data_IF_120371740117
#
_entry.id   IF_120371740117
#
_cell.length_a   1.000
_cell.length_b   1.000
_cell.length_c   1.000
_cell.angle_alpha   90.00
_cell.angle_beta   90.00
_cell.angle_gamma   90.00
#
_symmetry.space_group_name_H-M   'P 1'
#
loop_
_entity.id
_entity.type
_entity.pdbx_description
1 polymer ?
#
# COMPACT_ATOMS: atom_id res chain seq x y z
N UNK A 1 3.67 -16.94 -1.34
CA UNK A 1 3.52 -15.86 -1.68
C UNK A 1 4.56 -14.58 -2.30
N UNK A 2 5.12 -13.88 -3.58
CA UNK A 2 6.13 -12.87 -3.29
C UNK A 2 5.91 -11.51 -3.20
N UNK A 3 5.22 -11.11 -2.34
CA UNK A 3 4.84 -10.02 -1.79
C UNK A 3 6.03 -9.51 -1.17
N UNK A 4 6.43 -8.53 -1.38
CA UNK A 4 7.88 -7.93 -1.16
C UNK A 4 7.75 -6.90 0.25
N UNK A 5 6.79 -5.98 -0.01
CA UNK A 5 6.34 -4.51 0.70
C UNK A 5 4.51 -3.91 0.82
N UNK A 6 4.27 -3.72 1.67
CA UNK A 6 2.87 -3.22 2.02
C UNK A 6 2.71 -1.94 2.59
N UNK A 7 2.61 -0.66 2.18
CA UNK A 7 2.31 1.04 2.55
C UNK A 7 0.87 1.17 2.13
N UNK A 8 0.46 2.01 3.68
CA UNK A 8 -1.00 2.30 3.20
C UNK A 8 -0.58 3.84 3.53
N UNK A 9 -1.25 5.04 2.61
CA UNK A 9 -1.04 6.33 2.60
C UNK A 9 -2.40 7.34 2.56
N UNK A 10 -1.99 7.99 3.64
CA UNK A 10 -3.66 8.89 4.00
C UNK A 10 -3.61 9.62 2.20
N UNK A 11 -4.80 10.03 2.87
CA UNK A 11 -5.44 11.06 1.61
C UNK A 11 -4.96 12.24 1.43
N UNK A 12 -3.60 12.60 2.07
CA UNK A 12 -2.60 13.74 2.23
C UNK A 12 -1.36 13.12 1.57
N UNK A 13 -1.02 11.94 1.43
CA UNK A 13 -0.49 11.26 0.61
C UNK A 13 0.83 11.24 1.88
N UNK A 14 0.59 11.05 3.19
CA UNK A 14 1.45 10.96 4.28
C UNK A 14 1.54 9.31 4.44
N UNK A 15 2.76 8.82 4.60
CA UNK A 15 2.63 7.04 5.33
C UNK A 15 1.81 6.93 6.37
N UNK A 16 0.84 6.06 6.71
CA UNK A 16 -0.11 5.97 7.73
C UNK A 16 0.42 4.52 8.38
N UNK A 17 1.14 3.74 6.99
CA UNK A 17 1.39 1.96 7.59
C UNK A 17 2.49 1.79 6.64
N UNK A 18 3.35 0.95 7.28
CA UNK A 18 4.33 0.42 6.54
C UNK A 18 4.30 -0.76 7.06
N UNK A 19 4.96 -1.93 6.57
CA UNK A 19 5.39 -3.76 6.54
C UNK A 19 5.83 -4.32 5.54
N UNK A 20 6.74 -4.84 5.97
CA UNK A 20 7.98 -5.41 5.08
C UNK A 20 7.94 -6.66 5.53
N UNK A 21 7.53 -8.00 4.37
CA UNK A 21 7.46 -9.30 4.23
C UNK A 21 8.53 -9.87 4.18
N UNK A 22 10.04 -9.96 3.38
CA UNK A 22 10.52 -10.70 2.83
C UNK A 22 12.11 -9.82 3.21
N UNK A 23 13.30 -10.41 3.76
CA UNK A 23 14.37 -10.08 4.19
C UNK A 23 15.30 -9.83 2.96
N UNK A 24 14.93 -10.31 1.75
CA UNK A 24 16.04 -9.38 0.57
C UNK A 24 16.13 -8.32 0.03
N UNK A 25 15.15 -7.68 0.53
CA UNK A 25 15.19 -6.02 -0.11
C UNK A 25 15.87 -5.53 1.14
N UNK A 26 16.77 -4.34 1.00
CA UNK A 26 17.42 -3.68 1.90
C UNK A 26 16.21 -2.50 2.52
N UNK A 27 15.86 -2.63 3.71
CA UNK A 27 15.48 -2.10 4.48
C UNK A 27 16.07 -0.58 4.38
N UNK A 28 14.46 0.58 3.60
CA UNK A 28 14.71 1.75 3.92
C UNK A 28 14.70 2.37 5.12
N UNK A 29 15.08 3.51 5.56
CA UNK A 29 14.94 4.23 6.63
C UNK A 29 13.72 4.77 7.02
N UNK A 30 12.96 5.11 8.56
CA UNK A 30 11.97 5.41 8.89
C UNK A 30 11.40 7.00 7.73
N UNK A 31 12.34 7.64 7.02
CA UNK A 31 12.43 9.02 7.05
C UNK A 31 12.10 8.21 5.13
N UNK A 32 13.31 8.04 5.08
CA UNK A 32 13.32 7.00 3.48
C UNK A 32 12.11 6.77 2.62
N UNK A 33 11.12 6.19 3.55
CA UNK A 33 9.69 5.49 3.64
C UNK A 33 8.75 6.97 3.40
N UNK A 34 8.75 7.89 4.15
CA UNK A 34 8.26 9.03 4.47
C UNK A 34 8.02 9.86 2.86
N UNK A 35 9.63 10.12 2.57
CA UNK A 35 9.94 10.61 0.91
C UNK A 35 9.22 9.93 0.20
N UNK A 36 9.01 8.22 0.06
CA UNK A 36 8.83 7.70 -0.83
C UNK A 36 7.49 7.41 -1.09
N UNK A 37 6.07 7.77 0.13
CA UNK A 37 5.33 7.70 0.31
C UNK A 37 4.71 9.28 -0.26
N UNK A 38 5.83 10.10 -0.28
CA UNK A 38 5.08 11.45 -0.79
C UNK A 38 5.58 12.06 -1.86
N UNK A 39 6.63 11.06 -2.37
CA UNK A 39 7.05 11.32 -3.81
C UNK A 39 6.19 10.41 -4.77
N UNK A 40 5.88 9.59 -3.90
CA UNK A 40 4.32 8.52 -5.16
C UNK A 40 3.28 9.41 -5.26
N UNK A 41 2.77 9.98 -4.19
CA UNK A 41 2.05 10.98 -3.93
C UNK A 41 1.58 11.82 -4.70
N UNK A 42 2.82 12.16 -5.14
CA UNK A 42 3.17 13.58 -6.27
C UNK A 42 2.97 13.37 -7.99
N UNK A 43 3.55 11.84 -7.85
CA UNK A 43 3.81 10.95 -9.28
C UNK A 43 2.34 10.46 -9.45
N UNK A 44 1.60 10.73 -9.03
CA UNK A 44 -0.05 9.65 -8.78
C UNK A 44 -0.47 11.13 -9.71
N UNK A 45 -0.61 12.03 -8.25
CA UNK A 45 -1.27 13.14 -8.79
C UNK A 45 -0.78 13.73 -10.29
N UNK A 46 0.46 14.18 -10.91
CA UNK A 46 1.30 14.52 -11.94
C UNK A 46 0.58 13.39 -13.04
N UNK A 47 0.29 12.03 -12.83
CA UNK A 47 0.02 11.03 -13.95
C UNK A 47 -1.41 11.38 -14.01
N UNK A 48 -2.28 11.33 -12.82
CA UNK A 48 -3.97 12.13 -13.33
C UNK A 48 -3.88 13.54 -14.34
N UNK A 49 -2.97 13.89 -14.46
CA UNK A 49 -2.82 15.44 -15.42
C UNK A 49 -2.49 14.78 -16.45
N UNK A 50 -1.73 14.26 -16.69
CA UNK A 50 -1.30 13.98 -17.89
C UNK A 50 -1.41 12.82 -18.63
N UNK A 51 -2.18 12.32 -18.07
CA UNK A 51 -3.07 11.00 -19.07
C UNK A 51 -3.65 11.76 -20.48
N UNK A 52 -3.85 11.10 -21.77
CA UNK A 52 -4.54 11.38 -22.33
C UNK A 52 -5.56 10.72 -22.42
N UNK A 53 -6.03 9.93 -21.39
CA UNK A 53 -7.34 8.97 -21.40
C UNK A 53 -8.70 10.26 -20.36
N UNK A 54 -9.35 10.56 -20.75
CA UNK A 54 -10.30 11.32 -19.89
C UNK A 54 -10.66 10.92 -18.55
N UNK A 55 -10.63 11.03 -17.06
CA UNK A 55 -11.45 10.47 -16.20
C UNK A 55 -10.54 9.00 -15.78
N UNK A 56 -9.17 9.00 -16.03
CA UNK A 56 -7.95 8.35 -15.46
C UNK A 56 -7.57 8.83 -13.99
N UNK A 57 -7.70 7.80 -13.27
CA UNK A 57 -7.23 7.93 -11.67
C UNK A 57 -5.85 8.00 -11.21
N UNK A 58 -5.06 8.18 -12.36
CA UNK A 58 -3.31 8.34 -11.54
C UNK A 58 -2.49 7.10 -11.90
N UNK A 59 -1.49 6.88 -10.89
CA UNK A 59 -0.47 5.91 -11.59
C UNK A 59 -0.94 4.53 -10.38
N UNK A 60 -1.32 3.61 -11.04
CA UNK A 60 -2.17 2.29 -11.17
C UNK A 60 -1.29 1.10 -10.61
N UNK A 61 -0.11 1.44 -11.72
CA UNK A 61 0.84 0.12 -12.05
C UNK A 61 2.34 0.55 -12.29
N UNK A 62 3.21 -0.05 -11.53
CA UNK A 62 4.81 0.15 -11.54
C UNK A 62 5.64 -0.74 -11.90
N UNK A 63 6.29 -1.49 -12.81
CA UNK A 63 6.70 -2.57 -13.31
C UNK A 63 8.22 -2.07 -13.73
N UNK A 64 9.06 -2.92 -12.93
CA UNK A 64 10.98 -3.20 -13.23
C UNK A 64 11.24 -4.43 -13.37
N UNK A 65 12.25 -4.76 -13.66
CA UNK A 65 12.59 -6.43 -13.58
C UNK A 65 12.90 -6.84 -12.34
N UNK A 66 13.23 -6.13 -11.11
CA UNK A 66 13.28 -6.13 -9.47
C UNK A 66 11.51 -6.60 -9.23
N UNK A 67 10.88 -5.82 -9.29
CA UNK A 67 9.37 -5.53 -8.52
C UNK A 67 8.33 -4.90 -9.47
N UNK A 68 7.51 -5.23 -8.77
CA UNK A 68 6.15 -4.94 -9.52
C UNK A 68 5.07 -3.97 -8.10
N UNK A 69 5.11 -2.57 -8.44
CA UNK A 69 4.07 -2.00 -7.18
C UNK A 69 3.04 -1.66 -7.97
N UNK A 70 2.15 -2.42 -7.03
CA UNK A 70 0.62 -2.08 -7.53
C UNK A 70 -0.04 -0.68 -6.54
N UNK A 71 -1.20 0.19 -7.30
CA UNK A 71 -1.64 1.32 -6.23
C UNK A 71 -2.95 1.00 -6.85
N UNK A 72 -3.92 0.85 -5.01
CA UNK A 72 -5.40 0.89 -5.43
C UNK A 72 -5.54 2.12 -4.62
N UNK A 73 -6.44 3.19 -4.92
CA UNK A 73 -7.08 4.19 -4.32
C UNK A 73 -8.27 3.94 -4.34
N UNK A 74 -9.03 4.10 -2.66
CA UNK A 74 -10.29 4.33 -2.65
C UNK A 74 -10.65 5.61 -2.52
N UNK A 75 -12.54 5.34 -2.78
CA UNK A 75 -13.41 6.51 -2.63
C UNK A 75 -12.45 7.49 -1.55
N UNK A 76 -12.48 7.47 -0.66
CA UNK A 76 -12.10 8.00 0.38
C UNK A 76 -10.81 8.84 0.20
N UNK A 77 -9.99 8.65 -0.46
CA UNK A 77 -8.20 9.32 -0.71
C UNK A 77 -7.14 7.87 -0.86
N UNK A 78 -7.47 7.25 0.64
CA UNK A 78 -6.67 6.19 0.77
C UNK A 78 -5.97 5.50 -0.29
N UNK A 79 -4.81 5.08 -0.13
CA UNK A 79 -3.28 4.62 -1.09
C UNK A 79 -3.24 3.05 -0.36
N UNK A 80 -3.09 2.20 -1.13
CA UNK A 80 -2.61 1.32 -0.70
C UNK A 80 -1.54 0.66 -1.73
N UNK A 81 -0.36 0.98 -1.21
CA UNK A 81 0.47 0.53 -2.26
C UNK A 81 0.80 -1.03 -2.40
N UNK A 82 0.96 -1.86 -3.38
CA UNK A 82 1.93 -3.51 -2.66
C UNK A 82 2.98 -3.49 -3.65
N UNK A 83 4.01 -3.94 -3.10
CA UNK A 83 5.42 -4.19 -3.80
C UNK A 83 5.47 -5.95 -3.80
N UNK A 84 5.96 -6.27 -4.79
CA UNK A 84 5.70 -7.43 -5.13
C UNK A 84 6.62 -8.00 -6.20
N UNK A 85 7.13 -9.29 -6.35
CA UNK A 85 7.58 -9.78 -7.05
C UNK A 85 7.20 -9.63 -8.53
N UNK A 86 7.89 -9.38 -10.43
CA UNK A 86 7.74 -9.00 -10.93
C UNK A 86 6.48 -9.22 -11.85
N UNK A 87 6.61 -11.00 -11.79
CA UNK A 87 5.47 -12.07 -12.18
C UNK A 87 4.44 -12.39 -10.84
N UNK A 88 4.03 -11.70 -10.05
CA UNK A 88 3.29 -12.29 -8.92
C UNK A 88 2.13 -12.20 -9.44
N UNK A 89 0.97 -13.54 -9.36
CA UNK A 89 0.01 -13.33 -10.21
C UNK A 89 -1.13 -12.29 -9.03
N UNK A 90 -2.42 -12.15 -9.29
CA UNK A 90 -3.48 -11.75 -8.64
C UNK A 90 -3.47 -10.92 -7.85
N UNK A 91 -2.47 -9.80 -8.02
CA UNK A 91 -2.30 -8.53 -6.62
C UNK A 91 -3.30 -7.85 -6.97
N UNK A 92 -4.41 -7.70 -7.75
CA UNK A 92 -5.39 -6.71 -7.23
C UNK A 92 -6.29 -7.55 -6.11
N UNK A 93 -6.49 -8.91 -6.39
CA UNK A 93 -7.15 -9.54 -5.27
C UNK A 93 -7.18 -9.29 -4.22
N UNK A 94 -5.30 -9.46 -3.67
CA UNK A 94 -4.62 -8.89 -2.61
C UNK A 94 -4.42 -7.53 -1.81
N UNK A 95 -4.49 -6.55 -2.93
CA UNK A 95 -4.81 -5.31 -2.69
C UNK A 95 -6.12 -5.24 -2.26
N UNK A 96 -7.07 -5.48 -2.60
CA UNK A 96 -8.74 -5.62 -2.07
C UNK A 96 -8.83 -6.17 -0.77
N UNK A 97 -8.05 -7.30 -0.81
CA UNK A 97 -8.04 -7.98 0.49
C UNK A 97 -7.84 -7.56 1.70
N UNK A 98 -6.35 -6.77 1.75
CA UNK A 98 -5.64 -5.49 2.51
C UNK A 98 -6.46 -4.86 2.84
N UNK A 99 -7.69 -3.65 1.88
CA UNK A 99 -8.60 -2.93 1.98
C UNK A 99 -9.58 -3.03 2.84
N UNK A 100 -10.27 -4.28 2.91
CA UNK A 100 -10.57 -4.95 4.24
C UNK A 100 -10.75 -5.29 5.27
N UNK A 101 -9.36 -5.75 5.07
CA UNK A 101 -8.61 -6.06 6.46
C UNK A 101 -8.66 -4.56 7.32
N UNK A 102 -8.31 -3.27 6.35
CA UNK A 102 -7.63 -1.98 7.11
C UNK A 102 -9.66 -1.43 7.75
N UNK A 103 -10.78 -1.99 6.95
CA UNK A 103 -11.52 -1.39 7.14
C UNK A 103 -12.16 -2.18 8.20
N UNK A 104 -12.00 -3.36 8.71
CA UNK A 104 -12.62 -4.20 9.68
C UNK A 104 -11.71 -4.02 10.98
N UNK A 105 -10.58 -3.83 11.10
CA UNK A 105 -9.90 -3.62 12.29
C UNK A 105 -9.16 -1.79 12.40
N UNK A 106 -9.06 -1.44 11.67
CA UNK A 106 -8.62 -0.41 11.65
C UNK A 106 -9.50 0.93 11.50
N UNK A 107 -10.70 0.75 10.92
CA UNK A 107 -11.41 1.99 10.79
C UNK A 107 -12.49 1.37 11.89
N UNK A 108 -12.41 0.42 12.34
CA UNK A 108 -14.08 0.00 13.17
C UNK A 108 -13.21 0.11 14.74
N UNK A 109 -11.93 0.62 14.47
CA UNK A 109 -11.40 0.51 16.10
C UNK A 109 -11.43 1.86 16.93
N UNK A 110 -12.50 2.24 17.85
CA UNK A 110 -12.68 3.55 18.31
C UNK A 110 -11.27 4.40 18.78
N UNK A 111 -10.62 3.83 18.85
CA UNK A 111 -8.94 4.39 19.65
C UNK A 111 -8.07 4.78 18.34
N UNK A 112 -8.34 4.58 17.22
CA UNK A 112 -7.76 5.33 16.04
C UNK A 112 -7.98 6.15 15.67
N UNK A 113 -7.18 6.98 15.37
CA UNK A 113 -7.04 8.73 14.87
C UNK A 113 -6.91 8.34 13.15
N UNK A 114 -7.97 8.82 12.72
CA UNK A 114 -7.49 9.16 11.12
C UNK A 114 -6.88 10.25 10.77
N UNK A 115 -5.90 9.68 9.38
CA UNK A 115 -5.12 10.26 8.79
C UNK A 115 -3.64 9.87 10.08
N UNK A 116 -3.30 9.24 11.28
CA UNK A 116 -2.49 9.09 12.19
C UNK A 116 -1.45 7.81 11.56
N UNK A 117 -0.34 7.13 12.25
CA UNK A 117 0.00 5.95 12.01
C UNK A 117 -0.82 5.03 12.49
N UNK A 118 -1.49 3.74 11.78
CA UNK A 118 -1.75 3.14 12.37
C UNK A 118 -0.98 1.83 13.48
N UNK A 119 -1.51 2.03 14.57
CA UNK A 119 -0.95 0.88 15.61
C UNK A 119 -2.09 -0.20 16.09
N UNK A 120 -2.18 -0.89 14.87
CA UNK A 120 -3.00 -2.01 15.28
C UNK A 120 -2.93 -3.51 15.25
N UNK A 121 -2.76 -3.94 16.86
CA UNK A 121 -2.12 -5.41 16.49
C UNK A 121 -3.13 -6.19 16.03
N UNK A 122 -4.04 -6.25 15.90
CA UNK A 122 -5.50 -7.02 15.19
C UNK A 122 -4.83 -7.16 13.90
N UNK A 123 -5.07 -6.02 13.07
CA UNK A 123 -4.40 -5.72 12.19
C UNK A 123 -3.66 -6.70 11.60
N UNK A 124 -2.16 -5.99 12.07
CA UNK A 124 -1.18 -6.74 12.01
C UNK A 124 -1.02 -7.89 11.60
N UNK A 125 -1.56 -8.62 12.71
CA UNK A 125 -1.76 -10.11 12.95
C UNK A 125 -2.73 -10.57 11.56
N UNK A 126 -3.32 -10.08 11.19
CA UNK A 126 -4.63 -10.45 10.18
C UNK A 126 -3.73 -10.29 9.48
N UNK A 127 -3.58 -9.41 8.65
CA UNK A 127 -2.44 -8.98 7.66
C UNK A 127 -1.64 -10.27 7.53
N UNK A 128 -0.77 -10.42 8.06
CA UNK A 128 0.31 -11.28 8.53
C UNK A 128 0.09 -12.85 8.21
N UNK A 129 -1.04 -13.54 8.77
CA UNK A 129 -1.40 -14.46 8.86
C UNK A 129 -2.35 -14.69 7.09
N UNK A 130 -2.38 -13.52 6.27
CA UNK A 130 -2.92 -13.56 5.05
C UNK A 130 -1.73 -13.99 3.66
N UNK A 131 -0.76 -12.71 4.28
CA UNK A 131 0.23 -12.39 3.28
C UNK A 131 0.99 -13.62 3.50
N UNK A 132 1.24 -14.48 4.65
CA UNK A 132 2.38 -15.26 5.11
C UNK A 132 1.41 -16.62 5.66
N UNK A 133 0.53 -17.07 4.97
CA UNK A 133 -0.07 -18.21 5.72
C UNK A 133 0.91 -19.29 6.40
N UNK A 134 1.03 -19.78 7.52
CA UNK A 134 1.87 -20.56 8.21
C UNK A 134 1.83 -21.80 7.35
N UNK A 135 2.79 -22.17 6.78
CA UNK A 135 3.19 -23.74 6.44
C UNK A 135 2.54 -24.43 7.30
#
# INVERSE_FOLDING_TARGET
MGILSILILNKAGGLIYQRDFNEGLKKLSSNDYLVLAGTFHGVHAITSRISPVPGSGGLEVMESEHFRMQCFQTLTGTKFLIFAQPHQPNIDVIVKRVYELYADYVMKNPFYQIEMPIRCEAFDRNLLAYIQPRQ
#
